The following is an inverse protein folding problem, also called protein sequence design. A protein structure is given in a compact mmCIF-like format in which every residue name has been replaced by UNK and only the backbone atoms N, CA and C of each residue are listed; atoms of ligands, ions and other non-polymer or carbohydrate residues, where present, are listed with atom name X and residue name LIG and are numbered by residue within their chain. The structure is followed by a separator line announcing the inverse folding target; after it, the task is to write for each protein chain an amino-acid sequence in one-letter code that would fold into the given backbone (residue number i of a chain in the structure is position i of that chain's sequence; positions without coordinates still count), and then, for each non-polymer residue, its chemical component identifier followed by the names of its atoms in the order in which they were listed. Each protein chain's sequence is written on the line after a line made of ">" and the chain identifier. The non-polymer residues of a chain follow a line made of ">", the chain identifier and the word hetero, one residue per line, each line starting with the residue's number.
data_IF_393340791170
#
_entry.id   IF_393340791170
#
_cell.length_a   1.000
_cell.length_b   1.000
_cell.length_c   1.000
_cell.angle_alpha   90.00
_cell.angle_beta   90.00
_cell.angle_gamma   90.00
#
_symmetry.space_group_name_H-M   'P 1'
#
loop_
_entity.id
_entity.type
_entity.pdbx_description
1 polymer ?
#
# COMPACT_ATOMS: atom_id res chain seq x y z
N UNK A 1 -18.66 -7.27 10.91
CA UNK A 1 -17.27 -6.84 9.68
C UNK A 1 -15.56 -7.06 10.43
N UNK A 2 -15.27 -7.91 9.16
CA UNK A 2 -13.33 -8.17 9.76
C UNK A 2 -12.60 -7.26 9.67
N UNK A 3 -11.90 -7.12 10.64
CA UNK A 3 -11.27 -5.82 11.01
C UNK A 3 -10.10 -6.32 10.35
N UNK A 4 -9.28 -5.66 9.17
CA UNK A 4 -8.38 -5.84 8.16
C UNK A 4 -6.79 -5.16 9.19
N UNK A 5 -5.83 -5.71 9.28
CA UNK A 5 -4.90 -4.99 10.32
C UNK A 5 -3.61 -5.10 8.97
N UNK A 6 -2.77 -4.23 8.85
CA UNK A 6 -1.70 -4.18 8.28
C UNK A 6 -0.83 -3.85 8.93
N UNK A 7 0.43 -4.62 8.24
CA UNK A 7 1.83 -4.23 9.18
C UNK A 7 2.92 -3.58 8.12
N UNK A 8 3.70 -3.61 8.76
CA UNK A 8 4.95 -3.35 7.61
C UNK A 8 6.16 -3.85 8.44
N UNK A 9 7.74 -4.63 7.59
CA UNK A 9 8.46 -4.88 7.95
C UNK A 9 9.71 -3.93 6.99
N UNK A 10 10.18 -3.04 7.38
CA UNK A 10 11.69 -2.26 6.92
C UNK A 10 12.26 -3.96 6.91
N UNK A 11 12.65 -4.26 5.57
CA UNK A 11 14.12 -4.81 5.20
C UNK A 11 15.45 -4.25 5.35
N UNK A 12 15.44 -2.85 5.48
CA UNK A 12 16.66 -1.96 5.63
C UNK A 12 16.83 -1.21 6.86
N UNK A 13 17.65 -1.40 7.73
CA UNK A 13 18.27 -1.43 9.62
C UNK A 13 18.02 0.29 9.34
N UNK A 14 18.75 1.04 8.18
CA UNK A 14 18.59 2.05 8.31
C UNK A 14 17.25 3.40 7.85
N UNK A 15 17.16 4.14 7.17
CA UNK A 15 16.48 4.79 7.08
C UNK A 15 15.11 4.66 6.74
N UNK A 16 14.65 3.12 6.24
CA UNK A 16 13.28 2.62 6.26
C UNK A 16 12.66 2.85 7.71
N UNK A 17 13.64 2.04 8.69
CA UNK A 17 13.65 1.63 10.38
C UNK A 17 13.24 3.21 10.68
N UNK A 18 14.19 4.41 10.24
CA UNK A 18 14.13 5.40 11.19
C UNK A 18 12.39 6.01 10.45
N UNK A 19 12.59 5.92 9.82
CA UNK A 19 11.11 6.94 9.19
C UNK A 19 9.56 6.43 10.27
N UNK A 20 10.24 5.08 9.28
CA UNK A 20 9.08 3.82 10.12
C UNK A 20 8.59 4.32 11.71
N UNK A 21 9.75 4.51 12.67
CA UNK A 21 9.77 4.57 13.92
C UNK A 21 8.96 6.15 14.50
N UNK A 22 9.62 6.99 13.41
CA UNK A 22 9.20 8.53 13.45
C UNK A 22 7.51 8.56 13.21
N UNK A 23 6.74 7.90 12.29
CA UNK A 23 5.49 7.89 11.82
C UNK A 23 4.55 6.98 12.73
N UNK A 24 5.10 5.88 13.23
CA UNK A 24 4.43 4.73 14.05
C UNK A 24 4.35 4.82 15.92
N UNK A 25 3.86 5.09 16.58
CA UNK A 25 3.81 4.96 17.28
C UNK A 25 4.39 3.41 18.08
N UNK A 26 5.56 3.46 18.94
CA UNK A 26 6.38 1.90 19.12
C UNK A 26 5.48 1.20 19.81
N UNK A 27 4.32 1.49 20.68
CA UNK A 27 3.23 0.68 20.59
C UNK A 27 2.51 -0.05 19.51
N UNK A 28 2.61 0.25 18.40
CA UNK A 28 2.14 -0.56 17.39
C UNK A 28 3.22 -1.65 16.67
N UNK A 29 4.66 -1.45 17.27
CA UNK A 29 5.27 -2.49 16.85
C UNK A 29 5.05 -3.77 17.68
N UNK A 30 5.13 -4.70 16.97
CA UNK A 30 5.25 -6.10 17.36
C UNK A 30 6.17 -6.73 16.64
N UNK A 31 6.97 -7.79 18.12
CA UNK A 31 8.02 -8.81 17.64
C UNK A 31 7.06 -10.20 17.20
N UNK A 32 7.36 -10.42 15.74
CA UNK A 32 6.70 -11.84 15.36
C UNK A 32 7.52 -12.84 15.33
N UNK A 33 8.52 -13.36 15.87
CA UNK A 33 9.54 -14.25 16.23
C UNK A 33 10.67 -13.65 15.58
N UNK A 34 11.27 -13.71 14.65
CA UNK A 34 12.11 -12.92 13.67
C UNK A 34 12.18 -11.58 13.23
N UNK A 35 10.61 -11.51 12.91
CA UNK A 35 10.17 -10.34 12.36
C UNK A 35 9.74 -8.85 13.09
N UNK A 36 10.22 -8.06 12.68
CA UNK A 36 9.99 -6.63 13.14
C UNK A 36 8.69 -5.78 12.27
N UNK A 37 7.54 -6.46 12.85
CA UNK A 37 6.07 -5.49 12.26
C UNK A 37 5.58 -4.78 12.89
N UNK A 38 5.45 -3.83 12.12
CA UNK A 38 4.90 -2.15 12.74
C UNK A 38 3.46 -2.46 12.37
N UNK A 39 2.51 -2.10 13.42
CA UNK A 39 0.81 -2.03 12.38
C UNK A 39 0.75 -0.63 12.35
N UNK A 40 -0.23 -0.20 10.85
CA UNK A 40 0.06 0.86 10.54
C UNK A 40 -1.60 0.51 9.88
N UNK A 41 -2.00 1.75 9.05
CA UNK A 41 -2.80 1.98 8.40
C UNK A 41 -2.49 2.09 6.87
N UNK A 42 -3.55 1.67 6.10
CA UNK A 42 -3.23 1.42 4.77
C UNK A 42 -2.92 2.53 3.81
N UNK A 43 -3.44 3.79 4.55
CA UNK A 43 -2.99 5.23 3.76
C UNK A 43 -1.40 5.36 4.36
N UNK A 44 -0.93 5.08 5.24
CA UNK A 44 0.44 4.50 5.63
C UNK A 44 1.45 4.47 4.62
N UNK A 45 0.83 3.24 4.54
CA UNK A 45 1.87 2.04 3.57
C UNK A 45 1.68 2.79 1.68
N UNK A 46 0.62 3.52 1.93
CA UNK A 46 0.39 4.36 0.39
C UNK A 46 0.98 5.18 0.35
N UNK A 47 1.40 6.08 1.13
CA UNK A 47 2.42 7.07 1.35
C UNK A 47 3.97 6.74 1.52
N UNK A 48 4.30 5.21 2.28
CA UNK A 48 5.65 4.60 2.11
C UNK A 48 5.74 4.20 0.44
N UNK A 49 4.80 3.48 -0.13
CA UNK A 49 5.01 3.23 -1.65
C UNK A 49 5.20 4.45 -2.45
N UNK A 50 4.87 5.52 -2.03
CA UNK A 50 5.40 6.56 -2.60
C UNK A 50 6.98 6.95 -2.28
N UNK A 51 6.94 7.09 -1.32
CA UNK A 51 8.66 7.44 -1.16
C UNK A 51 9.32 6.34 -1.20
N UNK A 52 9.17 4.90 -1.54
CA UNK A 52 9.67 4.03 -1.72
C UNK A 52 10.30 4.45 -3.24
N UNK A 53 9.57 5.15 -4.03
CA UNK A 53 10.00 5.10 -5.64
C UNK A 53 10.92 6.72 -5.89
N UNK A 54 10.89 7.49 -4.53
CA UNK A 54 11.68 9.29 -4.41
C UNK A 54 12.96 9.05 -3.60
N UNK A 55 12.92 7.90 -2.54
CA UNK A 55 13.91 7.62 -1.10
C UNK A 55 14.55 6.45 -1.43
N UNK A 56 14.43 4.84 -2.29
CA UNK A 56 14.60 4.11 -2.46
C UNK A 56 14.42 3.09 -1.06
N UNK A 57 12.96 3.65 -0.56
CA UNK A 57 12.47 2.96 1.08
C UNK A 57 12.52 1.72 0.67
N UNK A 58 13.02 0.54 1.43
CA UNK A 58 12.70 -1.39 1.03
C UNK A 58 11.81 -1.54 2.19
N UNK A 59 10.80 -2.13 2.07
CA UNK A 59 10.01 -2.67 2.89
C UNK A 59 9.03 -4.12 2.70
N UNK A 60 8.85 -4.23 3.34
CA UNK A 60 7.61 -5.98 3.21
C UNK A 60 6.21 -5.25 3.77
N UNK A 61 5.27 -5.54 2.92
CA UNK A 61 3.90 -5.14 3.57
C UNK A 61 3.14 -6.78 4.59
N UNK A 62 2.38 -6.85 5.51
CA UNK A 62 1.61 -7.83 5.46
C UNK A 62 0.34 -7.51 6.04
N UNK A 63 -0.78 -8.95 6.14
CA UNK A 63 -1.83 -8.34 6.29
C UNK A 63 -2.49 -9.37 7.38
N UNK A 64 -3.37 -9.52 7.79
CA UNK A 64 -3.92 -9.90 9.12
C UNK A 64 -5.69 -9.55 9.05
N UNK A 65 -6.24 -10.89 8.27
CA UNK A 65 -7.91 -10.74 8.26
C UNK A 65 -8.00 -11.38 9.94
N UNK A 66 -9.02 -10.23 10.51
CA UNK A 66 -9.57 -10.89 12.21
C UNK A 66 -8.56 -11.29 13.22
N UNK A 67 -8.65 -12.23 13.49
CA UNK A 67 -7.82 -13.07 14.31
C UNK A 67 -6.85 -14.46 13.13
N UNK A 68 -7.08 -14.58 12.28
CA UNK A 68 -6.04 -15.01 11.11
C UNK A 68 -4.81 -14.71 11.12
N UNK A 69 -3.81 -15.68 10.58
CA UNK A 69 -2.33 -15.67 10.29
C UNK A 69 -2.23 -14.88 9.59
N UNK A 70 -0.84 -13.66 10.09
CA UNK A 70 -0.47 -12.90 9.41
C UNK A 70 -0.02 -13.10 8.25
N UNK A 71 0.20 -12.80 7.02
CA UNK A 71 0.33 -12.92 5.61
C UNK A 71 0.90 -12.09 4.92
N UNK A 72 2.29 -12.33 4.21
CA UNK A 72 2.77 -11.37 3.19
C UNK A 72 1.81 -10.99 2.22
N UNK A 73 1.85 -9.46 1.87
CA UNK A 73 0.90 -9.10 1.15
C UNK A 73 2.00 -8.66 -0.07
N UNK A 74 2.04 -9.89 -1.44
CA UNK A 74 2.89 -9.58 -2.65
C UNK A 74 2.04 -8.28 -3.24
N UNK A 75 2.67 -7.58 -3.79
CA UNK A 75 2.40 -6.44 -4.12
C UNK A 75 2.11 -6.72 -5.73
N UNK A 76 3.45 -7.67 -6.13
CA UNK A 76 3.18 -7.89 -7.85
C UNK A 76 1.92 -8.50 -8.33
N UNK A 77 1.19 -9.22 -7.23
CA UNK A 77 -0.34 -9.54 -7.82
C UNK A 77 -1.30 -8.40 -7.90
N UNK A 78 -1.26 -7.20 -7.04
CA UNK A 78 -2.03 -6.06 -7.05
C UNK A 78 -1.50 -5.22 -8.39
N UNK A 79 -0.21 -5.05 -8.30
CA UNK A 79 0.37 -4.35 -9.73
C UNK A 79 -0.11 -4.97 -11.04
N UNK A 80 -0.88 -6.28 -11.16
CA UNK A 80 -0.98 -6.64 -12.57
C UNK A 80 -2.67 -6.00 -12.35
N UNK A 81 -3.01 -6.04 -11.20
CA UNK A 81 -4.48 -5.58 -11.44
C UNK A 81 -5.22 -3.74 -11.75
N UNK A 82 -3.71 -2.84 -11.58
CA UNK A 82 -4.15 -1.99 -11.33
C UNK A 82 -4.18 -0.92 -12.82
N UNK A 83 -2.93 -2.26 -13.33
CA UNK A 83 -2.33 -2.03 -15.19
C UNK A 83 -4.07 -2.13 -15.70
N UNK A 84 -4.84 -2.84 -15.77
CA UNK A 84 -5.92 -3.53 -16.28
C UNK A 84 -6.76 -2.42 -15.92
N UNK A 85 -7.23 -1.69 -14.88
CA UNK A 85 -8.17 -0.57 -14.37
C UNK A 85 -7.92 0.90 -15.25
N UNK A 86 -6.49 0.90 -15.21
CA UNK A 86 -6.10 1.99 -16.04
C UNK A 86 -6.44 1.97 -17.63
N UNK A 87 -6.33 0.66 -18.12
CA UNK A 87 -6.29 0.54 -19.52
C UNK A 87 -7.77 0.66 -19.80
N UNK A 88 -8.77 -0.02 -19.01
CA UNK A 88 -9.82 0.11 -18.96
C UNK A 88 -10.53 1.43 -19.19
N UNK A 89 -10.20 2.41 -17.92
CA UNK A 89 -10.36 3.84 -17.84
C UNK A 89 -10.61 4.63 -18.97
N UNK A 90 -9.26 4.35 -19.61
CA UNK A 90 -8.58 4.96 -20.73
C UNK A 90 -9.47 4.47 -21.81
N UNK A 91 -9.87 3.59 -21.90
CA UNK A 91 -10.47 3.24 -23.06
C UNK A 91 -12.16 3.56 -22.90
N UNK A 92 -12.52 3.62 -21.91
CA UNK A 92 -14.00 4.53 -21.63
C UNK A 92 -14.16 5.90 -21.25
N UNK A 93 -12.73 6.25 -21.61
CA UNK A 93 -12.40 7.97 -21.49
C UNK A 93 -12.76 8.02 -23.11
N UNK A 94 -11.94 7.35 -24.29
CA UNK A 94 -12.11 7.70 -25.31
C UNK A 94 -13.21 7.48 -26.14
N UNK A 95 -14.38 6.64 -25.68
CA UNK A 95 -15.93 6.44 -25.93
C UNK A 95 -16.80 7.65 -25.67
N UNK A 96 -16.02 8.33 -25.28
CA UNK A 96 -17.48 9.76 -24.76
C UNK A 96 -17.62 9.94 -26.13
N UNK A 97 -18.86 10.21 -26.41
CA UNK A 97 -19.54 11.09 -27.70
C UNK A 97 -19.12 12.50 -27.31
N UNK A 98 -18.31 13.52 -28.46
CA UNK A 98 -18.43 14.59 -28.81
C UNK A 98 -20.05 15.20 -28.25
N UNK A 99 -20.59 16.04 -27.06
CA UNK A 99 -21.51 16.52 -26.81
C UNK A 99 -21.65 17.76 -27.93
N UNK A 100 -21.83 17.80 -28.82
CA UNK A 100 -22.37 18.93 -29.71
C UNK A 100 -22.85 20.28 -28.67
N UNK A 101 -22.02 21.42 -28.74
CA UNK A 101 -22.39 22.39 -27.89
C UNK A 101 -23.74 23.43 -28.94
N UNK A 102 -24.91 23.25 -28.74
CA UNK A 102 -25.79 23.33 -29.25
C UNK A 102 -26.58 24.87 -28.57
N UNK A 103 -26.49 25.87 -29.89
CA UNK A 103 -27.47 26.98 -29.97
C UNK A 103 -27.17 27.66 -28.75
N UNK A 104 -26.98 29.29 -29.20
CA UNK A 104 -27.93 30.40 -28.74
C UNK A 104 -27.89 31.02 -30.08
#
# INVERSE_FOLDING_TARGET
>A
MRKTRWFIEPTDCGFTNEVIARYIPSENYKQAGKRHLWECSYAFIEQLKASRVSWGAKFKIFTQEGQGAIREFDEKIFSKKRKLVKKTKKELADKRPARSPGRS
#
